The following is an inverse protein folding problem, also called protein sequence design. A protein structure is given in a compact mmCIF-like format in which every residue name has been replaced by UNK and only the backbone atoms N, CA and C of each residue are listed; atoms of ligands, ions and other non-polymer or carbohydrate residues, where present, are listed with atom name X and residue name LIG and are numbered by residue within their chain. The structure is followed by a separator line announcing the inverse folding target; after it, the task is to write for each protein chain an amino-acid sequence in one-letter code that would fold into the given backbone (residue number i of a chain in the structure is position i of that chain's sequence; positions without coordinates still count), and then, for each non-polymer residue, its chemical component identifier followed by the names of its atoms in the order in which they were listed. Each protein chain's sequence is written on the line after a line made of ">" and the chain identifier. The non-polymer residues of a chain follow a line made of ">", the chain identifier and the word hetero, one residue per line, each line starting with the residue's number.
data_IF_945179309649
#
_entry.id   IF_945179309649
#
_cell.length_a   1.000
_cell.length_b   1.000
_cell.length_c   1.000
_cell.angle_alpha   90.00
_cell.angle_beta   90.00
_cell.angle_gamma   90.00
#
_symmetry.space_group_name_H-M   'P 1'
#
loop_
_entity.id
_entity.type
_entity.pdbx_description
1 polymer ?
#
# COMPACT_ATOMS: atom_id res chain seq x y z
N UNK A 1 21.16 -25.70 2.06
CA UNK A 1 20.07 -24.33 2.00
C UNK A 1 21.29 -23.86 0.86
N UNK A 2 21.32 -23.64 0.04
CA UNK A 2 22.31 -22.47 -1.18
C UNK A 2 22.02 -21.08 -0.55
N UNK A 3 23.22 -20.44 -0.67
CA UNK A 3 22.84 -18.88 -0.58
C UNK A 3 21.73 -17.98 -1.12
N UNK A 4 21.57 -18.59 -2.34
CA UNK A 4 20.32 -18.24 -3.23
C UNK A 4 19.22 -18.31 -2.87
N UNK A 5 19.04 -19.84 -2.21
CA UNK A 5 17.41 -20.02 -1.36
C UNK A 5 17.14 -19.25 -0.27
N UNK A 6 17.97 -18.66 0.43
CA UNK A 6 18.07 -17.86 1.40
C UNK A 6 17.61 -16.41 0.82
N UNK A 7 18.24 -16.32 -0.07
CA UNK A 7 18.10 -14.67 -0.61
C UNK A 7 16.79 -14.63 -1.46
N UNK A 8 16.38 -15.83 -1.97
CA UNK A 8 14.76 -15.77 -2.03
C UNK A 8 13.47 -15.99 -1.25
N UNK A 9 13.98 -16.70 0.08
CA UNK A 9 12.49 -16.69 0.91
C UNK A 9 12.82 -15.11 1.88
N UNK A 10 13.50 -14.47 1.54
CA UNK A 10 13.77 -13.37 2.65
C UNK A 10 13.05 -12.07 1.71
N UNK A 11 12.87 -12.68 0.58
CA UNK A 11 12.38 -11.16 -1.15
C UNK A 11 10.73 -12.04 -0.91
N UNK A 12 10.78 -12.86 -0.80
CA UNK A 12 9.41 -13.36 -0.72
C UNK A 12 8.76 -13.02 0.83
N UNK A 13 9.01 -13.41 1.69
CA UNK A 13 8.60 -12.22 3.26
C UNK A 13 8.76 -11.08 3.15
N UNK A 14 9.61 -10.23 2.05
CA UNK A 14 9.48 -8.91 2.29
C UNK A 14 7.92 -8.22 1.38
N UNK A 15 7.58 -9.22 0.73
CA UNK A 15 6.26 -9.12 -0.10
C UNK A 15 5.41 -9.26 0.22
N UNK A 16 5.16 -10.55 1.12
CA UNK A 16 4.35 -11.01 1.79
C UNK A 16 3.96 -10.04 3.22
N UNK A 17 4.65 -8.95 3.54
CA UNK A 17 4.46 -7.90 4.16
C UNK A 17 3.60 -7.20 3.83
N UNK A 18 4.48 -6.50 2.76
CA UNK A 18 3.25 -5.57 1.29
C UNK A 18 1.89 -6.15 1.52
N UNK A 19 1.94 -7.20 0.97
CA UNK A 19 0.58 -8.04 0.72
C UNK A 19 -0.71 -7.63 1.37
N UNK A 20 0.04 -8.25 2.97
CA UNK A 20 -0.69 -8.22 4.34
C UNK A 20 -1.14 -6.60 4.47
N UNK A 21 -0.56 -5.70 4.51
CA UNK A 21 0.01 -4.13 4.42
C UNK A 21 -2.10 -3.86 3.61
N UNK A 22 -1.60 -4.28 2.22
CA UNK A 22 -2.65 -4.14 1.46
C UNK A 22 -3.59 -4.58 1.84
N UNK A 23 -3.71 -6.16 2.04
CA UNK A 23 -4.89 -7.41 2.65
C UNK A 23 -5.56 -6.47 3.71
N UNK A 24 -5.49 -5.74 4.81
CA UNK A 24 -5.76 -5.26 5.96
C UNK A 24 -6.38 -3.72 5.52
N UNK A 25 -5.83 -3.00 4.51
CA UNK A 25 -6.43 -2.04 3.72
C UNK A 25 -7.76 -2.40 2.43
N UNK A 26 -7.38 -3.31 2.02
CA UNK A 26 -9.32 -3.83 1.18
C UNK A 26 -9.70 -4.09 2.43
N UNK A 27 -9.38 -4.90 3.63
CA UNK A 27 -10.65 -5.01 4.75
C UNK A 27 -11.20 -3.59 5.46
N UNK A 28 -10.30 -2.81 5.32
CA UNK A 28 -10.66 -1.56 6.32
C UNK A 28 -11.36 -0.44 5.54
N UNK A 29 -10.69 -0.07 4.35
CA UNK A 29 -11.39 1.01 3.15
C UNK A 29 -12.43 0.43 2.09
N UNK A 30 -13.25 0.87 1.61
CA UNK A 30 -14.42 0.90 0.79
C UNK A 30 -14.04 1.00 -0.15
N UNK A 31 -13.27 1.65 -0.51
CA UNK A 31 -12.68 1.73 -2.50
C UNK A 31 -12.12 0.80 -2.48
N UNK A 32 -11.42 -0.19 -2.26
CA UNK A 32 -10.50 -1.40 -2.24
C UNK A 32 -12.14 -2.30 -2.24
N UNK A 33 -11.12 -3.72 -3.11
CA UNK A 33 -12.13 -4.75 -3.65
C UNK A 33 -11.52 -6.02 -3.46
N UNK A 34 -10.44 -5.82 -3.83
CA UNK A 34 -9.72 -7.22 -3.81
C UNK A 34 -7.66 -6.89 -3.93
N UNK A 35 -7.33 -8.21 -3.81
CA UNK A 35 -5.84 -8.03 -4.11
C UNK A 35 -5.34 -9.57 -4.64
N UNK A 36 -4.34 -8.98 -5.54
CA UNK A 36 -3.99 -10.59 -5.72
C UNK A 36 -2.39 -10.25 -6.13
N UNK A 37 -1.55 -11.55 -5.62
CA UNK A 37 -0.35 -11.58 -5.55
C UNK A 37 0.43 -12.66 -6.17
N UNK A 38 1.72 -12.03 -6.89
CA UNK A 38 2.49 -12.92 -7.94
C UNK A 38 1.28 -13.15 -9.32
N UNK A 39 0.13 -12.15 -9.98
CA UNK A 39 -0.29 -11.75 -11.07
C UNK A 39 -0.25 -12.25 -11.96
N UNK A 40 -0.57 -13.21 -12.69
CA UNK A 40 -0.73 -13.35 -14.02
C UNK A 40 -1.34 -12.28 -15.22
N UNK A 41 -1.92 -11.46 -14.63
CA UNK A 41 -2.60 -10.79 -15.59
C UNK A 41 -1.88 -9.20 -15.75
N UNK A 42 -0.56 -8.47 -15.08
CA UNK A 42 -0.02 -7.59 -14.94
C UNK A 42 1.17 -7.95 -15.29
N UNK A 43 2.29 -7.40 -15.87
CA UNK A 43 3.79 -7.60 -15.84
C UNK A 43 4.42 -6.89 -14.83
N UNK A 44 3.59 -5.90 -14.17
CA UNK A 44 4.03 -5.44 -12.69
C UNK A 44 3.42 -6.17 -11.61
N UNK A 45 4.00 -7.08 -11.06
CA UNK A 45 3.50 -8.12 -10.60
C UNK A 45 3.21 -9.19 -9.52
N UNK A 46 4.22 -8.41 -8.40
CA UNK A 46 4.60 -8.57 -7.32
C UNK A 46 2.97 -8.77 -6.37
N UNK A 47 2.24 -7.51 -6.42
CA UNK A 47 0.89 -7.16 -5.95
C UNK A 47 -0.16 -6.42 -7.00
N UNK A 48 -1.38 -7.06 -6.76
CA UNK A 48 -2.19 -5.94 -7.72
C UNK A 48 -2.99 -5.91 -6.80
N UNK A 49 -4.29 -4.31 -6.59
CA UNK A 49 -5.02 -3.96 -6.17
C UNK A 49 -5.80 -3.43 -6.72
N UNK A 50 -7.46 -4.28 -6.24
CA UNK A 50 -8.67 -3.82 -7.67
C UNK A 50 -9.42 -2.45 -6.36
N UNK A 51 -9.60 -1.66 -7.13
CA UNK A 51 -10.72 -0.72 -6.79
C UNK A 51 -12.13 -0.46 -6.93
N UNK A 52 -12.91 -0.52 -6.45
CA UNK A 52 -14.76 -0.14 -6.75
C UNK A 52 -14.90 0.93 -8.28
N UNK A 53 -13.59 1.72 -8.06
CA UNK A 53 -14.27 2.55 -9.46
C UNK A 53 -13.91 1.64 -10.81
N UNK A 54 -13.07 0.87 -10.72
CA UNK A 54 -12.23 0.06 -11.80
C UNK A 54 -10.76 0.35 -11.97
N UNK A 55 -10.16 1.25 -11.45
CA UNK A 55 -8.53 1.66 -10.99
C UNK A 55 -8.11 0.51 -10.91
N UNK A 56 -6.73 0.51 -11.30
CA UNK A 56 -6.33 -0.59 -10.35
C UNK A 56 -4.74 0.03 -9.91
N UNK A 57 -3.92 -0.61 -8.81
CA UNK A 57 -3.09 -0.47 -8.06
C UNK A 57 -2.04 -1.68 -8.43
N UNK A 58 -0.53 -1.43 -9.31
CA UNK A 58 -0.12 -2.35 -9.37
C UNK A 58 1.65 -2.28 -8.48
N UNK A 59 1.78 -3.25 -7.56
CA UNK A 59 2.80 -3.05 -6.75
C UNK A 59 4.16 -3.56 -7.55
N UNK A 60 5.73 -3.17 -7.35
CA UNK A 60 6.27 -3.60 -7.55
C UNK A 60 7.56 -3.57 -6.31
N UNK A 61 7.73 -5.20 -5.62
CA UNK A 61 8.52 -5.04 -4.19
C UNK A 61 9.80 -5.35 -4.57
N UNK A 62 10.67 -3.98 -4.03
CA UNK A 62 12.13 -4.58 -4.54
C UNK A 62 13.04 -4.91 -2.57
N UNK A 63 14.24 -5.38 -3.09
CA UNK A 63 14.73 -5.73 -1.60
C UNK A 63 15.76 -4.46 -1.65
N UNK A 64 16.16 -4.63 -0.25
CA UNK A 64 17.36 -3.45 -0.30
C UNK A 64 18.63 -3.40 -1.30
N UNK A 65 19.10 -2.32 -2.11
CA UNK A 65 20.68 -2.59 -2.35
C UNK A 65 21.13 -2.45 -1.20
N UNK A 66 22.13 -3.57 -1.78
CA UNK A 66 24.20 -3.31 -1.14
C UNK A 66 23.85 -2.18 -0.13
N UNK A 67 24.42 -2.37 1.05
CA UNK A 67 24.94 -0.91 2.15
C UNK A 67 24.11 0.05 1.94
N UNK A 68 22.62 -0.73 1.53
CA UNK A 68 21.63 0.92 1.38
C UNK A 68 21.02 1.75 0.83
N UNK A 69 22.44 1.76 -0.56
CA UNK A 69 22.57 2.72 -1.28
C UNK A 69 21.02 3.04 -1.82
N UNK A 70 20.83 4.38 -2.84
CA UNK A 70 19.69 4.61 -3.51
C UNK A 70 19.75 4.02 -5.05
N UNK A 71 18.36 3.22 -5.08
CA UNK A 71 17.91 2.82 -6.38
C UNK A 71 17.94 3.84 -7.76
N UNK A 72 19.06 3.77 -8.50
CA UNK A 72 18.75 4.05 -9.81
C UNK A 72 18.22 3.81 -10.81
N UNK A 73 18.17 4.02 -12.06
CA UNK A 73 17.80 4.17 -13.35
C UNK A 73 18.30 2.88 -13.66
N UNK A 74 19.35 2.71 -13.92
CA UNK A 74 20.18 1.55 -14.30
C UNK A 74 19.83 0.51 -13.74
N UNK A 75 19.57 0.54 -11.79
CA UNK A 75 19.06 -1.03 -11.24
C UNK A 75 17.56 -1.09 -11.65
N UNK A 76 16.50 -0.19 -11.86
CA UNK A 76 15.47 -0.39 -12.43
C UNK A 76 15.22 -0.90 -13.67
N UNK A 77 16.26 -1.03 -14.42
CA UNK A 77 16.04 -0.84 -16.32
C UNK A 77 15.15 -1.65 -16.56
N UNK A 78 14.68 -3.21 -15.88
CA UNK A 78 14.29 -4.40 -16.15
C UNK A 78 12.66 -4.00 -15.54
N UNK A 79 12.11 -3.22 -15.06
CA UNK A 79 11.22 -2.67 -13.87
C UNK A 79 10.15 -1.32 -14.85
N UNK A 80 11.15 -0.68 -15.03
CA UNK A 80 10.52 0.65 -15.68
C UNK A 80 10.17 0.31 -16.99
N UNK A 81 10.42 -0.20 -18.01
CA UNK A 81 9.87 -0.66 -19.06
C UNK A 81 8.50 -1.61 -19.26
N UNK A 82 8.70 -1.79 -17.89
CA UNK A 82 7.43 -2.73 -17.39
C UNK A 82 6.22 -1.69 -17.21
N UNK A 83 6.49 -0.96 -16.30
CA UNK A 83 5.81 0.09 -15.80
C UNK A 83 5.32 1.00 -16.80
N UNK A 84 6.20 1.23 -17.59
CA UNK A 84 5.89 1.98 -19.33
C UNK A 84 4.39 0.89 -20.01
N UNK A 85 5.09 -0.22 -20.28
CA UNK A 85 3.65 -0.99 -21.17
C UNK A 85 2.84 -1.04 -20.47
N UNK A 86 2.28 -1.21 -19.03
CA UNK A 86 1.32 -1.38 -18.07
C UNK A 86 0.74 0.16 -18.63
N UNK A 87 1.43 1.32 -18.39
CA UNK A 87 0.64 2.55 -18.41
C UNK A 87 0.19 2.78 -19.95
N UNK A 88 1.17 2.85 -20.37
CA UNK A 88 0.28 2.79 -22.23
C UNK A 88 -1.12 2.19 -22.39
N UNK A 89 -0.90 0.76 -22.08
CA UNK A 89 -2.34 0.15 -21.92
C UNK A 89 -2.95 0.70 -20.97
N UNK A 90 -2.94 1.22 -20.16
CA UNK A 90 -4.18 1.36 -18.70
C UNK A 90 -3.38 2.66 -18.49
N UNK A 91 -3.90 3.78 -18.26
CA UNK A 91 -3.12 4.96 -18.35
C UNK A 91 -3.53 5.66 -16.63
N UNK A 92 -4.62 4.77 -16.39
CA UNK A 92 -5.21 5.18 -14.80
C UNK A 92 -4.90 4.22 -13.76
N UNK A 93 -3.42 2.93 -13.84
CA UNK A 93 -3.04 2.84 -13.11
C UNK A 93 -2.13 3.51 -12.24
N UNK A 94 -1.75 2.80 -11.08
CA UNK A 94 -0.89 3.75 -9.81
C UNK A 94 -0.17 2.77 -9.99
N UNK A 95 1.28 2.63 -9.86
CA UNK A 95 2.48 1.92 -9.86
C UNK A 95 2.95 2.50 -8.24
N UNK A 96 3.23 1.44 -7.47
CA UNK A 96 4.09 1.64 -6.38
C UNK A 96 5.24 0.78 -6.39
N UNK A 97 6.38 1.46 -6.19
CA UNK A 97 7.67 0.58 -6.30
C UNK A 97 7.92 0.64 -3.78
N UNK A 98 8.08 -0.17 -3.90
CA UNK A 98 8.41 -0.80 -2.44
C UNK A 98 9.48 -1.25 -1.90
N UNK A 99 10.24 -0.52 -1.42
CA UNK A 99 12.08 -0.81 -0.88
C UNK A 99 12.50 -0.17 0.40
N UNK A 100 13.15 -0.96 1.53
CA UNK A 100 13.98 -0.52 2.22
C UNK A 100 15.18 0.61 1.87
N UNK A 101 15.06 0.35 0.37
CA UNK A 101 16.32 1.71 -0.15
C UNK A 101 15.26 2.64 -0.54
N UNK A 102 16.40 3.68 -0.81
CA UNK A 102 15.30 4.98 -1.18
C UNK A 102 15.95 5.18 -2.67
N UNK A 103 15.16 5.52 -3.08
CA UNK A 103 14.96 5.49 -4.86
C UNK A 103 15.47 7.29 -5.22
N UNK A 104 16.21 7.77 -4.55
CA UNK A 104 17.31 8.78 -4.85
C UNK A 104 16.44 9.86 -5.89
N UNK A 105 17.40 10.16 -6.86
CA UNK A 105 16.73 10.97 -7.92
C UNK A 105 15.41 10.96 -8.78
N UNK A 106 15.25 9.31 -8.91
CA UNK A 106 13.58 9.39 -9.11
C UNK A 106 12.65 9.71 -7.73
N UNK A 107 13.03 9.44 -6.79
CA UNK A 107 12.10 10.12 -6.16
C UNK A 107 11.85 11.50 -5.79
N UNK A 108 12.80 12.11 -6.14
CA UNK A 108 12.87 12.89 -6.52
C UNK A 108 12.52 14.11 -7.50
N UNK A 109 12.45 13.33 -8.61
CA UNK A 109 11.72 13.67 -10.01
C UNK A 109 10.69 13.73 -10.13
N UNK A 110 10.28 12.47 -9.34
CA UNK A 110 8.72 12.39 -9.04
C UNK A 110 7.90 13.65 -8.08
N UNK A 111 8.82 13.98 -7.10
CA UNK A 111 8.11 15.09 -6.26
C UNK A 111 8.25 16.20 -7.07
N UNK A 112 9.32 16.69 -7.93
CA UNK A 112 9.44 17.79 -8.97
C UNK A 112 8.06 17.37 -9.73
N UNK A 113 7.46 16.53 -10.66
CA UNK A 113 6.66 16.36 -11.38
C UNK A 113 5.15 16.32 -10.22
N UNK A 114 5.33 16.11 -9.92
CA UNK A 114 3.87 16.26 -8.65
C UNK A 114 3.59 18.22 -8.51
N UNK A 115 4.68 18.61 -8.55
CA UNK A 115 4.57 20.18 -8.18
C UNK A 115 4.14 20.59 -9.54
N UNK A 116 4.02 20.29 -10.88
CA UNK A 116 4.10 20.86 -11.99
C UNK A 116 2.82 21.14 -12.50
N UNK A 117 2.24 21.90 -13.22
CA UNK A 117 0.40 21.52 -13.68
C UNK A 117 0.77 20.43 -15.05
N UNK A 118 1.73 20.48 -15.57
CA UNK A 118 1.72 19.70 -17.04
C UNK A 118 3.49 19.26 -17.37
N UNK A 119 3.48 19.03 -18.47
CA UNK A 119 4.64 18.33 -18.86
C UNK A 119 5.55 19.34 -19.33
N UNK A 120 4.98 20.23 -20.00
CA UNK A 120 5.68 21.38 -20.48
C UNK A 120 6.55 22.43 -19.78
N UNK A 121 6.17 22.37 -18.58
CA UNK A 121 6.32 23.15 -17.14
C UNK A 121 7.53 22.52 -16.54
N UNK A 122 6.69 21.24 -16.43
CA UNK A 122 7.97 20.15 -15.55
C UNK A 122 9.29 20.25 -16.38
N UNK A 123 9.55 19.86 -17.63
CA UNK A 123 10.70 19.61 -18.48
C UNK A 123 10.89 21.43 -18.46
N UNK A 124 10.71 22.24 -18.46
CA UNK A 124 11.36 23.69 -18.45
C UNK A 124 11.42 24.13 -17.06
N UNK A 125 11.63 23.31 -15.94
CA UNK A 125 11.88 23.64 -14.70
C UNK A 125 12.79 22.62 -14.41
N UNK A 126 13.29 21.82 -15.07
CA UNK A 126 14.48 20.67 -14.35
C UNK A 126 15.70 21.31 -13.77
N UNK A 127 16.18 20.99 -12.80
CA UNK A 127 17.48 21.82 -12.75
C UNK A 127 18.35 20.77 -13.71
N UNK A 128 19.73 20.76 -13.65
CA UNK A 128 20.63 20.46 -14.18
C UNK A 128 20.86 18.92 -14.04
N UNK A 129 20.99 18.74 -12.80
CA UNK A 129 20.83 17.24 -12.27
C UNK A 129 19.70 15.86 -12.73
N UNK A 130 18.46 16.93 -12.72
CA UNK A 130 16.99 16.49 -12.99
C UNK A 130 17.25 16.38 -14.26
N UNK A 131 17.73 16.98 -15.21
CA UNK A 131 17.32 17.08 -16.30
C UNK A 131 18.19 15.62 -17.06
N UNK A 132 19.43 15.84 -16.55
CA UNK A 132 20.31 14.58 -16.48
C UNK A 132 19.61 12.84 -16.44
N UNK A 133 19.14 12.74 -15.16
CA UNK A 133 18.18 11.67 -14.66
C UNK A 133 16.96 11.48 -15.64
N UNK A 134 16.26 12.65 -16.11
CA UNK A 134 14.89 12.89 -16.72
C UNK A 134 15.40 11.88 -18.52
N UNK A 135 16.60 12.23 -19.03
CA UNK A 135 17.40 12.14 -20.23
C UNK A 135 17.50 10.65 -19.97
N UNK A 136 17.96 9.87 -19.23
CA UNK A 136 18.06 8.59 -18.90
C UNK A 136 16.69 8.00 -18.77
N UNK A 137 16.04 8.17 -17.84
CA UNK A 137 14.87 7.46 -18.15
C UNK A 137 13.97 7.36 -19.10
N UNK A 138 13.90 8.77 -20.04
CA UNK A 138 13.60 8.88 -21.54
C UNK A 138 13.67 7.98 -22.15
N UNK A 139 15.30 7.68 -22.10
CA UNK A 139 15.95 6.64 -23.26
C UNK A 139 15.43 5.52 -22.63
N UNK A 140 14.99 4.66 -21.59
CA UNK A 140 14.81 3.81 -21.28
C UNK A 140 13.42 3.81 -21.30
N UNK A 141 12.27 4.50 -21.50
CA UNK A 141 10.86 4.47 -21.32
C UNK A 141 10.56 4.07 -23.59
N UNK A 142 11.68 4.50 -23.91
CA UNK A 142 11.71 4.30 -25.86
C UNK A 142 10.52 4.93 -25.87
N UNK A 143 10.19 5.96 -25.77
CA UNK A 143 8.55 6.52 -26.27
C UNK A 143 7.48 6.17 -25.93
N UNK A 144 7.65 4.72 -24.79
CA UNK A 144 5.77 4.70 -24.69
C UNK A 144 4.90 5.42 -23.86
N UNK A 145 5.79 5.93 -23.00
CA UNK A 145 5.01 7.13 -21.82
C UNK A 145 5.96 8.40 -21.70
N UNK A 146 5.83 9.14 -21.91
CA UNK A 146 6.62 10.45 -21.19
C UNK A 146 7.03 10.03 -19.66
N UNK A 147 8.36 10.44 -19.68
CA UNK A 147 8.95 10.60 -17.87
C UNK A 147 8.20 10.99 -17.13
N UNK A 148 7.16 12.14 -17.67
CA UNK A 148 6.29 13.09 -16.85
C UNK A 148 5.21 12.36 -16.72
N UNK A 149 4.26 11.94 -17.16
CA UNK A 149 3.41 10.73 -16.93
C UNK A 149 3.67 9.33 -16.43
N UNK A 150 4.92 9.21 -16.05
CA UNK A 150 5.21 7.62 -15.53
C UNK A 150 5.50 8.30 -14.45
N UNK A 151 6.18 8.99 -14.01
CA UNK A 151 6.15 10.18 -12.93
C UNK A 151 4.95 10.62 -11.60
N UNK A 152 4.01 10.67 -13.03
CA UNK A 152 2.68 11.28 -12.36
C UNK A 152 2.22 9.90 -12.00
N UNK A 153 1.75 8.96 -11.99
CA UNK A 153 1.32 7.50 -11.81
C UNK A 153 2.18 7.07 -11.12
N UNK A 154 4.01 6.76 -10.84
CA UNK A 154 4.13 6.12 -9.70
C UNK A 154 4.36 6.83 -8.38
N UNK A 155 4.29 5.96 -7.27
CA UNK A 155 4.99 6.18 -6.10
C UNK A 155 6.07 5.68 -5.69
N UNK A 156 6.86 5.99 -5.01
CA UNK A 156 8.27 5.43 -4.01
C UNK A 156 7.98 4.91 -3.32
N UNK A 157 7.58 4.00 -2.11
CA UNK A 157 7.50 3.67 -0.75
C UNK A 157 8.87 3.33 -0.22
N UNK A 158 9.33 4.04 1.07
CA UNK A 158 10.41 3.14 1.61
C UNK A 158 9.58 2.32 2.90
N UNK A 159 10.17 1.28 3.05
CA UNK A 159 9.63 0.79 3.86
C UNK A 159 10.42 0.70 5.11
N UNK A 160 10.14 0.70 6.59
CA UNK A 160 11.12 0.14 7.83
C UNK A 160 11.32 -1.27 7.43
N UNK A 161 12.29 -1.61 8.94
CA UNK A 161 12.32 -2.57 9.11
C UNK A 161 11.26 -3.97 9.19
N UNK A 162 11.52 -4.92 8.80
CA UNK A 162 10.81 -6.26 8.67
C UNK A 162 9.92 -6.46 9.99
N UNK A 163 10.89 -6.21 11.11
CA UNK A 163 10.09 -6.10 12.60
C UNK A 163 9.42 -5.24 12.67
N UNK A 164 9.48 -4.08 12.47
CA UNK A 164 8.97 -2.52 12.64
C UNK A 164 7.62 -2.82 11.69
N UNK A 165 7.81 -3.56 9.90
CA UNK A 165 6.35 -3.59 9.07
C UNK A 165 5.49 -4.36 10.07
N UNK A 166 5.91 -5.89 10.56
CA UNK A 166 5.53 -6.68 11.41
C UNK A 166 4.55 -5.82 12.54
N UNK A 167 5.30 -5.42 13.70
CA UNK A 167 4.50 -5.06 14.14
C UNK A 167 3.42 -3.62 14.03
N UNK A 168 3.68 -3.21 13.28
CA UNK A 168 2.36 -1.58 12.65
C UNK A 168 1.59 -2.51 12.03
N UNK A 169 1.52 -3.78 11.23
CA UNK A 169 0.51 -4.94 10.85
C UNK A 169 -0.47 -5.30 12.20
N UNK A 170 0.24 -5.49 13.00
CA UNK A 170 -0.27 -6.15 14.61
C UNK A 170 -0.64 -4.61 15.02
N UNK A 171 -0.47 -3.51 15.06
CA UNK A 171 -1.17 -2.26 15.63
C UNK A 171 -2.51 -2.12 14.83
N UNK A 172 -1.99 -2.12 13.27
CA UNK A 172 -3.07 -1.83 12.55
C UNK A 172 -4.28 -2.83 12.60
N UNK A 173 -4.20 -4.16 12.75
CA UNK A 173 -4.92 -5.35 13.27
C UNK A 173 -5.70 -4.76 14.39
N UNK A 174 -5.14 -4.63 15.71
CA UNK A 174 -6.03 -4.31 16.60
C UNK A 174 -6.77 -3.55 16.78
N UNK A 175 -6.82 -2.26 16.18
CA UNK A 175 -8.11 -1.42 15.50
C UNK A 175 -9.16 -1.99 14.96
N UNK A 176 -8.48 -3.05 14.18
CA UNK A 176 -9.85 -3.52 12.97
C UNK A 176 -10.83 -4.81 13.26
N UNK A 177 -9.66 -5.35 14.31
CA UNK A 177 -10.51 -7.14 14.52
C UNK A 177 -10.39 -7.07 15.71
N UNK A 178 -11.20 -8.68 15.77
CA UNK A 178 -11.47 -8.85 18.03
C UNK A 178 -9.71 -9.87 18.17
N UNK A 179 -8.77 -10.19 17.34
CA UNK A 179 -7.67 -10.72 18.10
C UNK A 179 -7.01 -10.87 16.42
N UNK A 180 -5.51 -10.00 16.64
CA UNK A 180 -4.39 -9.17 15.75
C UNK A 180 -3.70 -10.41 15.77
N UNK A 181 -3.26 -11.33 16.13
CA UNK A 181 -2.28 -12.09 16.10
C UNK A 181 -3.06 -13.47 15.18
N UNK A 182 -4.30 -13.50 15.71
CA UNK A 182 -4.89 -14.79 14.91
C UNK A 182 -5.35 -14.02 13.43
N UNK A 183 -5.69 -12.98 13.59
CA UNK A 183 -6.55 -11.89 12.14
C UNK A 183 -5.13 -12.25 11.05
N UNK A 184 -3.40 -11.83 11.63
CA UNK A 184 -2.06 -11.67 11.07
C UNK A 184 -1.92 -12.93 10.35
N UNK A 185 -2.00 -14.33 11.45
CA UNK A 185 -1.66 -15.39 11.02
C UNK A 185 -2.34 -16.49 9.60
N UNK A 186 -4.15 -15.90 9.59
CA UNK A 186 -4.98 -16.33 9.23
C UNK A 186 -4.53 -15.76 7.38
N UNK A 187 -4.36 -14.36 7.46
CA UNK A 187 -4.51 -13.10 6.44
C UNK A 187 -2.82 -13.76 5.54
N UNK A 188 -2.15 -13.75 6.75
CA UNK A 188 -0.60 -14.22 6.14
C UNK A 188 -0.87 -16.14 5.44
N UNK A 189 -1.05 -16.94 6.29
CA UNK A 189 -2.09 -18.09 5.63
C UNK A 189 -2.00 -18.15 4.27
N UNK A 190 -3.18 -17.37 4.08
CA UNK A 190 -3.90 -17.22 2.57
C UNK A 190 -3.05 -16.52 1.22
N UNK A 191 -2.62 -15.72 2.06
CA UNK A 191 -2.12 -14.67 0.73
C UNK A 191 -0.97 -15.99 0.21
N UNK A 192 0.13 -16.28 1.29
CA UNK A 192 1.10 -17.27 1.22
C UNK A 192 0.78 -18.52 0.08
N UNK A 193 -0.50 -19.05 0.53
CA UNK A 193 -1.13 -19.90 -0.54
C UNK A 193 -1.72 -19.61 -1.90
N UNK A 194 -1.57 -18.42 -2.19
CA UNK A 194 -2.28 -17.84 -3.75
C UNK A 194 -0.63 -17.46 -4.40
N UNK A 195 0.12 -17.00 -3.57
CA UNK A 195 1.61 -16.95 -4.67
C UNK A 195 1.31 -18.61 -4.60
N UNK A 196 1.74 -19.27 -3.61
CA UNK A 196 2.31 -20.96 -3.64
C UNK A 196 1.15 -21.67 -5.19
N UNK A 197 -0.14 -21.29 -5.00
CA UNK A 197 -1.01 -22.01 -6.84
C UNK A 197 -1.00 -21.00 -7.61
N UNK A 198 -0.20 -19.65 -8.10
CA UNK A 198 0.24 -19.31 -9.09
C UNK A 198 1.48 -20.41 -9.87
N UNK A 199 2.24 -20.78 -9.37
CA UNK A 199 3.35 -21.77 -9.90
C UNK A 199 2.54 -23.13 -10.51
N UNK A 200 1.33 -23.49 -10.22
CA UNK A 200 0.85 -24.97 -10.94
C UNK A 200 -0.23 -24.58 -11.90
N UNK A 201 -0.32 -23.77 -12.44
CA UNK A 201 -1.99 -23.35 -13.65
C UNK A 201 -1.47 -22.53 -14.46
N UNK A 202 -1.05 -22.96 -15.74
CA UNK A 202 -0.55 -22.06 -17.06
C UNK A 202 -1.75 -21.32 -17.70
N UNK A 203 -2.98 -21.63 -17.05
CA UNK A 203 -4.79 -21.24 -17.85
C UNK A 203 -4.85 -20.04 -17.40
N UNK A 204 -5.10 -19.51 -18.69
CA UNK A 204 -5.44 -17.91 -18.51
C UNK A 204 -7.02 -18.12 -17.82
N UNK A 205 -8.29 -19.47 -17.60
CA UNK A 205 -9.29 -18.97 -17.19
C UNK A 205 -9.00 -18.79 -15.48
N UNK A 206 -7.93 -19.34 -14.94
CA UNK A 206 -7.32 -19.01 -13.73
C UNK A 206 -7.52 -17.92 -13.00
N UNK A 207 -7.14 -16.69 -13.83
CA UNK A 207 -7.04 -15.59 -13.34
C UNK A 207 -7.39 -15.20 -12.25
N UNK A 208 -8.98 -15.42 -12.03
CA UNK A 208 -9.47 -15.16 -11.12
C UNK A 208 -9.84 -16.13 -9.87
N UNK A 209 -9.11 -16.61 -10.40
CA UNK A 209 -8.48 -18.25 -8.70
C UNK A 209 -7.60 -17.51 -7.70
N UNK A 210 -6.63 -16.57 -8.14
CA UNK A 210 -5.66 -16.06 -7.78
C UNK A 210 -5.74 -14.31 -6.72
N UNK A 211 -7.47 -13.79 -6.64
CA UNK A 211 -7.69 -12.96 -6.26
C UNK A 211 -8.57 -13.19 -4.81
N UNK A 212 -7.60 -12.42 -3.92
CA UNK A 212 -8.81 -12.48 -2.46
C UNK A 212 -9.37 -11.48 -2.72
N UNK A 213 -10.59 -11.16 -2.82
CA UNK A 213 -11.89 -10.31 -2.50
C UNK A 213 -11.62 -9.64 -1.12
N UNK A 214 -12.66 -9.04 -0.75
CA UNK A 214 -12.90 -8.37 0.76
C UNK A 214 -13.55 -9.08 1.48
N UNK A 215 -14.59 -9.90 0.70
CA UNK A 215 -16.05 -11.13 1.15
C UNK A 215 -14.91 -12.28 1.26
N UNK A 216 -14.00 -12.75 0.79
CA UNK A 216 -13.53 -13.97 0.90
C UNK A 216 -12.25 -13.69 1.84
N UNK A 217 -11.37 -12.39 2.63
CA UNK A 217 -10.75 -11.85 3.27
C UNK A 217 -11.82 -12.11 4.67
N UNK A 218 -12.63 -11.04 4.91
CA UNK A 218 -13.66 -11.27 5.92
C UNK A 218 -14.19 -12.56 6.08
N UNK A 219 -14.25 -13.80 4.78
CA UNK A 219 -14.41 -14.85 5.59
C UNK A 219 -13.14 -16.01 5.84
N UNK A 220 -12.09 -15.62 6.05
CA UNK A 220 -11.09 -16.01 5.90
C UNK A 220 -11.17 -15.91 7.89
N UNK A 221 -11.04 -14.37 7.93
CA UNK A 221 -11.43 -14.13 9.39
C UNK A 221 -12.54 -14.77 10.44
N UNK A 222 -13.89 -15.21 9.33
CA UNK A 222 -14.52 -15.56 10.18
C UNK A 222 -14.45 -16.81 10.73
N UNK A 223 -13.68 -17.58 9.34
CA UNK A 223 -13.36 -19.31 10.12
C UNK A 223 -12.61 -19.41 11.22
N UNK A 224 -11.61 -18.31 11.63
CA UNK A 224 -10.83 -18.52 12.64
C UNK A 224 -11.55 -17.78 14.45
N UNK A 225 -13.03 -17.39 13.72
CA UNK A 225 -13.89 -16.78 15.15
C UNK A 225 -13.03 -15.17 15.20
N UNK A 226 -12.55 -15.31 14.51
CA UNK A 226 -11.81 -13.36 14.18
C UNK A 226 -13.45 -12.95 13.52
N UNK A 227 -13.57 -11.60 14.59
CA UNK A 227 -15.03 -10.69 14.09
C UNK A 227 -14.09 -9.58 13.52
N UNK A 228 -14.93 -8.58 12.76
CA UNK A 228 -14.26 -7.44 12.28
C UNK A 228 -14.81 -6.65 13.30
N UNK A 229 -14.31 -5.57 13.97
CA UNK A 229 -14.76 -4.07 14.59
C UNK A 229 -15.64 -3.10 13.82
N UNK A 230 -17.13 -3.20 14.45
CA UNK A 230 -17.61 -2.33 13.75
C UNK A 230 -16.64 -0.66 13.82
N UNK A 231 -17.10 -0.36 12.29
CA UNK A 231 -16.80 1.04 12.48
C UNK A 231 -16.88 2.14 13.05
N UNK A 232 -16.46 2.86 13.45
CA UNK A 232 -16.71 3.81 14.97
C UNK A 232 -18.07 5.07 15.09
N UNK A 233 -18.88 4.52 14.93
CA UNK A 233 -19.46 5.94 14.06
C UNK A 233 -19.37 7.25 14.92
N UNK A 234 -19.16 8.34 14.51
CA UNK A 234 -18.67 9.23 15.08
C UNK A 234 -19.42 10.48 14.84
N UNK A 235 -20.41 9.90 14.55
CA UNK A 235 -22.44 10.48 14.67
C UNK A 235 -22.76 10.74 16.27
N UNK A 236 -22.86 8.84 16.40
CA UNK A 236 -22.76 8.38 17.75
C UNK A 236 -22.19 8.78 19.10
N UNK A 237 -20.67 8.90 18.96
CA UNK A 237 -19.85 9.42 19.77
C UNK A 237 -19.75 10.65 19.77
N UNK A 238 -20.35 11.89 19.12
CA UNK A 238 -20.73 13.30 19.18
C UNK A 238 -21.96 13.46 20.06
N UNK A 239 -23.16 12.71 19.69
CA UNK A 239 -24.19 12.49 19.85
C UNK A 239 -24.40 11.83 21.80
N UNK A 240 -23.17 10.99 22.35
CA UNK A 240 -22.90 10.48 23.63
C UNK A 240 -22.42 11.63 24.14
N UNK A 241 -20.77 12.20 23.62
CA UNK A 241 -20.64 13.31 24.02
C UNK A 241 -21.35 14.64 24.74
N UNK A 242 -22.23 14.95 24.01
CA UNK A 242 -23.50 15.69 24.02
C UNK A 242 -24.53 15.18 24.66
N UNK A 243 -24.65 14.09 25.36
CA UNK A 243 -25.69 13.92 26.26
C UNK A 243 -24.89 13.71 27.68
N UNK A 244 -23.50 13.52 28.04
CA UNK A 244 -22.38 13.45 28.76
C UNK A 244 -22.57 14.45 29.63
N UNK A 245 -22.73 16.05 28.13
CA UNK A 245 -22.27 17.18 28.70
C UNK A 245 -23.18 17.86 28.86
N UNK A 246 -24.87 17.28 28.92
CA UNK A 246 -25.93 17.98 29.14
C UNK A 246 -26.44 17.69 30.40
N UNK A 247 -25.95 16.22 30.75
CA UNK A 247 -26.20 15.60 31.68
C UNK A 247 -25.25 16.50 32.86
N UNK A 248 -23.58 16.79 32.58
CA UNK A 248 -23.15 17.49 33.65
C UNK A 248 -23.43 18.92 33.80
N UNK A 249 -24.50 19.63 33.00
CA UNK A 249 -24.58 20.93 33.11
C UNK A 249 -26.32 20.73 33.90
N UNK A 250 -26.74 19.74 34.06
CA UNK A 250 -27.90 19.45 34.71
C UNK A 250 -27.31 19.29 36.28
N UNK A 251 -26.83 18.34 36.06
CA UNK A 251 -25.82 18.33 37.83
C UNK A 251 -25.34 19.37 38.47
N UNK A 252 -25.03 20.55 37.88
CA UNK A 252 -24.79 21.75 37.82
C UNK A 252 -25.46 22.95 38.85
N UNK A 253 -26.90 22.94 37.85
CA UNK A 253 -27.88 23.10 38.15
C UNK A 253 -28.61 23.32 39.71
N UNK A 254 -28.29 21.68 39.63
CA UNK A 254 -29.22 21.09 40.82
C UNK A 254 -28.21 21.08 42.19
N UNK A 255 -26.65 21.19 42.27
CA UNK A 255 -26.05 21.32 43.45
C UNK A 255 -25.76 23.09 43.55
N UNK A 256 -26.66 23.80 43.54
CA UNK A 256 -26.82 25.11 44.37
C UNK A 256 -25.37 25.45 44.30
N UNK A 257 -24.84 26.31 43.48
CA UNK A 257 -23.61 26.97 43.63
C UNK A 257 -22.76 26.27 44.19
N UNK A 258 -21.87 25.54 44.08
CA UNK A 258 -20.81 24.84 44.28
C UNK A 258 -19.65 25.18 43.23
N UNK A 259 -18.77 26.08 43.41
CA UNK A 259 -17.90 26.06 41.96
C UNK A 259 -16.94 24.84 42.20
N UNK A 260 -17.29 23.82 41.05
CA UNK A 260 -16.08 23.43 40.83
C UNK A 260 -15.43 23.48 39.87
N UNK A 261 -13.96 24.02 39.89
CA UNK A 261 -13.16 24.53 38.76
C UNK A 261 -12.54 23.65 38.29
N UNK A 262 -13.44 23.26 37.16
CA UNK A 262 -12.86 22.42 35.88
C UNK A 262 -11.42 22.14 35.74
N UNK A 263 -10.96 21.26 35.59
CA UNK A 263 -9.22 21.25 35.34
C UNK A 263 -9.32 21.15 34.15
N UNK A 264 -8.76 22.45 33.34
CA UNK A 264 -8.55 21.88 32.17
C UNK A 264 -7.42 21.71 31.48
N UNK A 265 -7.93 20.67 30.40
CA UNK A 265 -7.06 19.66 30.07
C UNK A 265 -6.48 20.33 28.47
N UNK A 266 -4.84 20.88 29.55
CA UNK A 266 -4.24 21.26 28.45
C UNK A 266 -3.82 20.22 27.45
#
# INVERSE_FOLDING_TARGET
>A
MSIAGKRSSRGDNYQMLVALDWAITVLSDNQYEWLEVDSLSYVVDDIVIGKKDGSVICCQCKKNQIDFKSWSISDLSSELPKVAEVLEKNPNVTIYFYSRSNFGLLAKLREHSAMQPDEQTYSQNLSQEHAKTNHELEQLLNSKVSSYHLLQQTQFEISPEYNRMEELLHERLQYLVSNSTQAFNALWTAIDQLGGSTLQSANPSTSQRHRLTKKELKNILNQVGVMLTPPIDVAELQNQFQSISAMGRSWRQDIGGINIINPVLT
#
